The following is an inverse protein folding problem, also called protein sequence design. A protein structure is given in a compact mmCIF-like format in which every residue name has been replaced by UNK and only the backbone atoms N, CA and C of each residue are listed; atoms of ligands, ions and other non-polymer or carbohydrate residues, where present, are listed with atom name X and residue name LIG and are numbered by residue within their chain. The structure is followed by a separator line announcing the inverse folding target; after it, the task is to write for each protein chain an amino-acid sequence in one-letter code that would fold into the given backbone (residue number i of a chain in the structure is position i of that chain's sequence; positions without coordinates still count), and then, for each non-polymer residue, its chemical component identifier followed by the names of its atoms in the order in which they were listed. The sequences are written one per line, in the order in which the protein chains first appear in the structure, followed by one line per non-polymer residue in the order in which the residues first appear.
data_IF_389105800035
#
_entry.id   IF_389105800035
#
_cell.length_a   1.000
_cell.length_b   1.000
_cell.length_c   1.000
_cell.angle_alpha   90.00
_cell.angle_beta   90.00
_cell.angle_gamma   90.00
#
_symmetry.space_group_name_H-M   'P 1'
#
loop_
_entity.id
_entity.type
_entity.pdbx_description
1 polymer ?
#
# COMPACT_ATOMS: atom_id res chain seq x y z
N UNK A 1 12.17 16.42 -23.97
CA UNK A 1 12.14 15.39 -23.47
C UNK A 1 12.73 14.56 -23.39
N UNK A 2 12.71 13.91 -21.19
CA UNK A 2 13.43 12.79 -21.23
C UNK A 2 12.99 12.00 -21.19
N UNK A 3 12.84 10.49 -20.95
CA UNK A 3 12.26 9.05 -20.51
C UNK A 3 13.52 7.83 -19.55
N UNK A 4 12.65 7.44 -18.79
CA UNK A 4 13.64 6.29 -18.15
C UNK A 4 12.56 6.49 -16.42
N UNK A 5 13.29 5.26 -15.87
CA UNK A 5 13.03 5.12 -14.53
C UNK A 5 13.21 6.33 -13.48
N UNK A 6 12.94 6.32 -12.42
CA UNK A 6 12.97 7.91 -11.33
C UNK A 6 14.26 8.10 -11.17
N UNK A 7 15.89 7.69 -11.72
CA UNK A 7 16.96 7.62 -10.79
C UNK A 7 17.07 8.40 -12.32
N UNK A 8 16.48 8.93 -13.11
CA UNK A 8 17.04 9.87 -14.67
C UNK A 8 16.73 11.31 -14.01
N UNK A 9 15.81 11.37 -12.75
CA UNK A 9 15.63 12.55 -12.33
C UNK A 9 16.11 13.22 -11.06
N UNK A 10 16.89 12.70 -10.64
CA UNK A 10 18.01 12.71 -9.31
C UNK A 10 18.16 14.11 -9.84
N UNK A 11 19.59 13.96 -10.60
CA UNK A 11 20.21 15.05 -10.86
C UNK A 11 19.85 16.12 -11.61
N UNK A 12 18.06 16.12 -11.68
CA UNK A 12 17.80 17.40 -12.31
C UNK A 12 17.47 18.46 -11.85
N UNK A 13 16.84 18.41 -10.52
CA UNK A 13 16.86 19.92 -9.58
C UNK A 13 18.21 20.58 -9.55
N UNK A 14 19.49 20.05 -9.41
CA UNK A 14 20.72 20.30 -9.85
C UNK A 14 20.91 21.35 -10.75
N UNK A 15 20.34 21.31 -11.85
CA UNK A 15 20.71 21.74 -13.12
C UNK A 15 19.88 23.44 -13.22
N UNK A 16 18.96 23.04 -12.37
CA UNK A 16 18.09 24.21 -12.23
C UNK A 16 18.63 25.24 -11.02
N UNK A 17 19.01 24.30 -10.40
CA UNK A 17 19.91 25.45 -9.15
C UNK A 17 21.08 25.83 -9.67
N UNK A 18 22.33 25.41 -10.34
CA UNK A 18 23.52 25.88 -10.95
C UNK A 18 23.00 27.16 -11.74
N UNK A 19 21.79 27.31 -12.09
CA UNK A 19 21.45 28.39 -12.70
C UNK A 19 20.29 29.39 -12.14
N UNK A 20 20.37 29.44 -10.69
CA UNK A 20 19.58 30.12 -9.54
C UNK A 20 17.81 30.14 -10.39
N UNK A 21 17.66 28.89 -11.10
CA UNK A 21 16.18 28.92 -11.66
C UNK A 21 15.10 28.24 -10.31
N UNK A 22 15.94 28.03 -9.56
CA UNK A 22 15.00 27.56 -8.27
C UNK A 22 15.74 27.56 -6.94
N UNK A 23 15.24 28.00 -5.79
CA UNK A 23 15.65 27.79 -4.28
C UNK A 23 16.46 26.19 -3.74
N UNK A 24 17.26 26.37 -3.02
CA UNK A 24 17.74 24.97 -1.98
C UNK A 24 16.25 24.44 -1.74
N UNK A 25 16.06 22.97 -1.51
CA UNK A 25 15.19 22.42 -1.45
C UNK A 25 15.03 22.24 0.72
N UNK A 26 13.78 22.69 0.48
CA UNK A 26 13.92 22.69 2.11
C UNK A 26 13.13 20.89 2.32
N UNK A 27 13.50 20.28 3.38
CA UNK A 27 13.18 18.55 3.32
C UNK A 27 11.52 18.71 3.53
N UNK A 28 11.39 17.89 2.83
CA UNK A 28 9.73 17.23 2.95
C UNK A 28 9.59 16.99 4.30
N UNK A 29 8.05 17.96 4.46
CA UNK A 29 7.48 17.77 5.63
C UNK A 29 6.96 16.50 6.34
N UNK A 30 6.96 16.45 7.22
CA UNK A 30 6.74 15.16 8.03
C UNK A 30 4.73 15.32 7.82
N UNK A 31 4.45 13.94 7.66
CA UNK A 31 3.08 13.57 7.20
C UNK A 31 2.43 13.46 8.97
N UNK A 32 1.26 14.06 9.18
CA UNK A 32 0.81 13.21 10.08
C UNK A 32 -0.12 12.27 10.01
N UNK A 33 0.01 11.10 10.31
CA UNK A 33 -1.64 10.02 10.59
C UNK A 33 -1.96 9.49 11.21
N UNK A 34 -3.45 10.10 10.93
CA UNK A 34 -4.05 9.23 12.23
C UNK A 34 -5.03 8.66 11.89
N UNK A 35 -5.56 8.33 13.00
CA UNK A 35 -6.86 6.70 12.81
C UNK A 35 -5.79 5.45 12.72
N UNK A 36 -6.29 4.29 12.44
CA UNK A 36 -5.62 3.32 12.69
C UNK A 36 -4.75 2.50 11.35
N UNK A 37 -3.68 2.16 11.32
CA UNK A 37 -2.86 2.05 9.97
C UNK A 37 -3.71 0.25 9.26
N UNK A 38 -3.62 0.51 8.14
CA UNK A 38 -4.08 -0.56 7.55
C UNK A 38 -2.63 -1.25 6.33
N UNK A 39 -2.41 -2.66 6.71
CA UNK A 39 -1.42 -3.04 5.25
C UNK A 39 -2.27 -3.50 4.40
N UNK A 40 -2.80 -3.48 3.36
CA UNK A 40 -2.47 -3.80 1.85
C UNK A 40 -1.71 -4.16 1.08
N UNK A 41 -2.09 -5.47 0.66
CA UNK A 41 -0.85 -6.29 -0.21
C UNK A 41 -1.50 -7.73 -1.16
N UNK A 42 -1.55 -6.84 -2.17
CA UNK A 42 -1.46 -7.48 -3.56
C UNK A 42 -0.45 -8.45 -4.21
N UNK A 43 0.35 -7.79 -3.49
CA UNK A 43 2.01 -8.12 -5.07
C UNK A 43 2.61 -9.61 -4.09
N UNK A 44 2.40 -11.02 -4.86
CA UNK A 44 3.42 -11.94 -4.52
C UNK A 44 4.80 -11.76 -4.63
N UNK A 45 5.37 -10.86 -4.69
CA UNK A 45 6.96 -10.23 -4.75
C UNK A 45 7.88 -11.55 -3.66
N UNK A 46 8.67 -11.93 -3.63
CA UNK A 46 9.41 -12.21 -2.70
C UNK A 46 9.61 -11.17 -1.25
N UNK A 47 9.94 -9.64 -1.94
CA UNK A 47 10.23 -9.19 -0.80
C UNK A 47 9.31 -8.98 0.09
N UNK A 48 7.93 -9.24 -0.76
CA UNK A 48 6.62 -8.58 -0.23
C UNK A 48 6.14 -9.78 0.85
N UNK A 49 6.52 -10.68 0.43
CA UNK A 49 5.83 -12.16 1.37
C UNK A 49 7.06 -12.08 2.28
N UNK A 50 8.32 -11.45 2.41
CA UNK A 50 9.22 -11.58 3.63
C UNK A 50 8.19 -10.48 4.55
N UNK A 51 8.26 -9.33 4.08
CA UNK A 51 7.63 -8.28 5.02
C UNK A 51 6.08 -8.61 5.26
N UNK A 52 5.56 -9.42 5.02
CA UNK A 52 4.11 -9.63 5.50
C UNK A 52 4.40 -10.48 6.21
N UNK A 53 5.49 -12.15 6.19
CA UNK A 53 5.27 -13.01 7.27
C UNK A 53 5.88 -12.30 8.86
N UNK A 54 7.16 -10.93 8.65
CA UNK A 54 7.24 -10.53 9.75
C UNK A 54 6.17 -9.28 10.03
N UNK A 55 5.19 -8.85 9.78
CA UNK A 55 3.96 -8.18 9.68
C UNK A 55 3.15 -9.00 10.72
N UNK A 56 3.34 -10.53 9.99
CA UNK A 56 2.44 -11.49 10.69
C UNK A 56 2.94 -11.86 12.37
N UNK A 57 4.05 -11.43 12.55
CA UNK A 57 4.62 -11.81 14.02
C UNK A 57 4.18 -11.01 15.05
N UNK A 58 4.17 -9.67 14.11
CA UNK A 58 3.64 -8.38 15.24
C UNK A 58 2.60 -8.03 15.39
N UNK A 59 1.19 -8.22 14.49
CA UNK A 59 0.23 -7.68 13.87
C UNK A 59 -1.14 -8.71 13.48
N UNK A 60 -1.88 -8.60 13.70
CA UNK A 60 -3.20 -9.25 13.38
C UNK A 60 -3.42 -9.20 11.82
N UNK A 61 -3.52 -10.23 11.48
CA UNK A 61 -3.52 -10.38 9.85
C UNK A 61 -4.56 -11.27 8.90
N UNK A 62 -5.15 -10.99 8.11
CA UNK A 62 -6.01 -11.90 7.44
C UNK A 62 -5.82 -12.11 5.77
N UNK A 63 -5.64 -12.87 5.52
CA UNK A 63 -5.14 -14.03 4.17
C UNK A 63 -6.79 -14.13 3.24
N UNK A 64 -6.65 -13.44 2.17
CA UNK A 64 -7.52 -13.55 1.47
C UNK A 64 -6.88 -14.58 0.28
N UNK A 65 -7.98 -15.40 0.17
CA UNK A 65 -7.94 -16.72 -0.47
C UNK A 65 -8.86 -16.40 -2.00
N UNK A 66 -7.55 -16.56 -3.01
CA UNK A 66 -8.25 -15.65 -4.30
C UNK A 66 -9.15 -16.66 -5.06
N UNK A 67 -9.32 -18.07 -4.54
CA UNK A 67 -11.30 -18.81 -4.79
C UNK A 67 -12.24 -18.74 -3.71
N UNK A 68 -11.86 -18.18 -2.39
CA UNK A 68 -12.76 -17.59 -2.29
C UNK A 68 -13.50 -15.82 -2.51
N UNK A 69 -13.08 -15.57 -3.60
CA UNK A 69 -13.22 -14.65 -3.96
C UNK A 69 -14.15 -14.87 -5.43
N UNK A 70 -13.21 -16.01 -6.43
CA UNK A 70 -13.41 -16.31 -7.42
C UNK A 70 -15.22 -17.08 -7.44
N UNK A 71 -15.37 -17.65 -6.23
CA UNK A 71 -16.42 -18.30 -6.05
C UNK A 71 -17.59 -17.35 -5.83
N UNK A 72 -17.78 -16.13 -5.25
CA UNK A 72 -18.43 -15.22 -4.78
C UNK A 72 -18.48 -15.20 -3.69
N UNK A 73 -17.97 -15.60 -2.72
CA UNK A 73 -18.03 -15.04 -1.10
C UNK A 73 -17.76 -13.72 -1.05
N UNK A 74 -18.84 -12.99 0.02
CA UNK A 74 -18.55 -11.67 0.27
C UNK A 74 -16.84 -11.54 1.34
N UNK A 75 -15.74 -11.71 0.44
CA UNK A 75 -14.77 -11.57 0.90
C UNK A 75 -14.40 -10.21 1.88
N UNK A 76 -14.71 -9.08 1.23
CA UNK A 76 -14.94 -7.64 1.53
C UNK A 76 -15.32 -7.28 3.53
N UNK A 77 -16.48 -8.08 3.55
CA UNK A 77 -17.55 -8.34 4.57
C UNK A 77 -16.72 -9.04 5.17
N UNK A 78 -16.01 -9.98 5.04
CA UNK A 78 -15.49 -11.28 5.63
C UNK A 78 -14.09 -10.31 6.29
N UNK A 79 -13.39 -9.86 5.30
CA UNK A 79 -12.18 -9.18 6.12
C UNK A 79 -12.39 -8.17 6.94
N UNK A 80 -13.88 -6.88 6.62
CA UNK A 80 -14.06 -5.97 7.65
C UNK A 80 -14.83 -6.48 9.04
N UNK A 81 -15.40 -7.23 8.55
CA UNK A 81 -15.34 -8.01 9.99
C UNK A 81 -14.90 -8.12 10.84
N UNK A 82 -13.86 -9.10 10.53
CA UNK A 82 -12.99 -9.64 11.05
C UNK A 82 -12.25 -8.80 11.56
N UNK A 83 -11.60 -7.30 10.78
CA UNK A 83 -11.02 -6.28 11.19
C UNK A 83 -11.08 -5.61 12.39
N UNK A 84 -12.89 -5.15 12.60
CA UNK A 84 -13.63 -4.71 13.41
C UNK A 84 -13.53 -5.25 15.03
N UNK A 85 -13.13 -6.44 15.09
CA UNK A 85 -12.85 -7.49 16.37
C UNK A 85 -11.48 -7.37 16.71
N UNK A 86 -10.41 -7.16 15.84
CA UNK A 86 -8.90 -6.75 16.25
C UNK A 86 -8.64 -5.47 17.32
N UNK A 87 -7.65 -5.70 17.80
CA UNK A 87 -7.55 -4.44 18.76
C UNK A 87 -7.42 -2.78 18.42
N UNK A 88 -8.37 -1.77 18.29
CA UNK A 88 -8.10 -0.83 17.38
C UNK A 88 -6.87 0.07 17.30
N UNK A 89 -5.95 0.01 18.31
CA UNK A 89 -4.80 0.52 18.46
C UNK A 89 -3.81 -0.05 17.87
N UNK A 90 -3.97 -1.00 17.24
CA UNK A 90 -3.02 -1.97 16.82
C UNK A 90 -3.13 -1.62 15.18
N UNK A 91 -1.82 -1.57 14.26
CA UNK A 91 -2.06 -1.84 12.88
C UNK A 91 -2.69 -3.26 12.35
N UNK A 92 -3.39 -3.65 11.26
CA UNK A 92 -3.58 -4.48 11.05
C UNK A 92 -3.07 -5.39 9.69
N UNK A 93 -2.88 -6.32 9.28
CA UNK A 93 -2.75 -6.41 7.38
C UNK A 93 -3.70 -7.33 6.83
N UNK A 94 -4.23 -7.17 5.40
CA UNK A 94 -4.73 -7.78 4.84
C UNK A 94 -4.53 -7.85 3.42
N UNK A 95 -4.13 -9.32 3.09
CA UNK A 95 -3.57 -9.75 1.92
C UNK A 95 -3.96 -10.43 1.16
N UNK A 96 -3.77 -10.74 -0.18
CA UNK A 96 -4.07 -12.05 -1.05
C UNK A 96 -2.30 -12.30 -1.68
N UNK A 97 -1.18 -11.53 -0.95
CA UNK A 97 0.04 -12.33 -1.65
C UNK A 97 -0.32 -13.63 -0.61
N UNK A 98 -0.34 -14.71 -1.65
CA UNK A 98 -0.02 -16.44 -0.96
C UNK A 98 1.25 -16.92 -1.76
N UNK A 99 1.50 -18.01 -1.48
CA UNK A 99 2.57 -19.35 -2.08
C UNK A 99 2.29 -19.24 -3.43
N UNK A 100 3.38 -18.92 -4.54
CA UNK A 100 3.02 -19.13 -5.72
C UNK A 100 2.13 -19.96 -6.05
N UNK A 101 2.20 -21.05 -5.24
CA UNK A 101 1.87 -22.34 -5.91
C UNK A 101 0.10 -22.25 -5.46
N UNK A 102 -0.23 -21.27 -4.51
CA UNK A 102 -1.66 -21.53 -4.31
C UNK A 102 -2.49 -20.52 -5.01
N UNK A 103 -1.75 -19.49 -5.80
CA UNK A 103 -2.11 -18.24 -6.85
C UNK A 103 -2.07 -18.99 -8.21
N UNK A 104 -1.16 -19.86 -8.14
CA UNK A 104 -1.12 -20.81 -9.67
C UNK A 104 -2.66 -22.21 -10.05
N UNK A 105 -3.18 -22.34 -8.91
CA UNK A 105 -4.03 -23.05 -8.86
C UNK A 105 -5.64 -22.32 -9.47
N UNK A 106 -5.56 -21.02 -8.42
CA UNK A 106 -6.44 -20.59 -8.75
C UNK A 106 -6.43 -19.78 -10.38
N UNK A 107 -4.97 -19.31 -10.95
CA UNK A 107 -4.91 -18.62 -12.63
C UNK A 107 -5.24 -19.80 -12.85
N UNK A 108 -5.33 -21.32 -13.04
CA UNK A 108 -5.23 -22.22 -14.00
C UNK A 108 -6.47 -22.31 -13.81
N UNK A 109 -7.43 -22.44 -13.15
CA UNK A 109 -8.93 -22.58 -12.90
C UNK A 109 -9.53 -21.23 -12.91
N UNK A 110 -9.20 -20.01 -13.14
CA UNK A 110 -10.15 -18.80 -13.41
C UNK A 110 -9.87 -17.88 -14.64
N UNK A 111 -8.35 -18.16 -14.88
CA UNK A 111 -7.16 -17.10 -15.39
C UNK A 111 -6.78 -16.19 -14.30
N UNK A 112 -5.63 -15.77 -14.94
CA UNK A 112 -4.80 -15.08 -14.09
C UNK A 112 -5.44 -13.34 -14.60
N UNK A 113 -6.00 -12.99 -15.50
CA UNK A 113 -6.08 -11.70 -15.08
C UNK A 113 -7.62 -11.43 -14.38
N UNK A 114 -8.57 -12.49 -14.84
CA UNK A 114 -9.79 -12.54 -13.34
C UNK A 114 -9.47 -12.36 -12.32
N UNK A 115 -8.79 -13.09 -11.78
CA UNK A 115 -8.00 -13.06 -10.55
C UNK A 115 -7.21 -12.26 -10.44
N UNK A 116 -6.43 -11.55 -10.55
CA UNK A 116 -5.87 -9.95 -10.39
C UNK A 116 -6.65 -9.33 -9.95
N UNK A 117 -7.87 -9.16 -11.28
CA UNK A 117 -8.31 -7.75 -11.23
C UNK A 117 -9.72 -8.58 -10.01
N UNK A 118 -10.08 -9.24 -10.01
CA UNK A 118 -11.16 -9.90 -8.63
C UNK A 118 -10.29 -9.30 -7.09
N UNK A 119 -9.16 -9.73 -7.12
CA UNK A 119 -8.82 -9.66 -5.81
C UNK A 119 -8.19 -7.65 -5.66
N UNK A 120 -8.14 -6.87 -6.62
CA UNK A 120 -7.45 -5.93 -6.58
C UNK A 120 -8.80 -5.38 -6.49
N UNK A 121 -9.98 -5.44 -7.25
CA UNK A 121 -11.57 -5.01 -6.79
C UNK A 121 -11.55 -5.25 -5.31
N UNK A 122 -11.21 -6.41 -4.85
CA UNK A 122 -11.78 -6.73 -3.40
C UNK A 122 -10.73 -5.86 -2.47
N UNK A 123 -9.93 -5.59 -2.36
CA UNK A 123 -8.99 -5.52 -1.72
C UNK A 123 -9.13 -3.25 -1.55
N UNK A 124 -8.77 -3.30 -2.52
CA UNK A 124 -9.82 -2.05 -2.91
C UNK A 124 -11.02 -1.47 -2.30
N UNK A 125 -12.40 -1.98 -2.31
CA UNK A 125 -13.32 -2.21 -1.67
C UNK A 125 -12.82 -2.40 0.14
N UNK A 126 -12.39 -3.48 0.38
CA UNK A 126 -11.74 -3.25 1.50
C UNK A 126 -11.00 -2.01 1.96
N UNK A 127 -10.40 -1.27 1.43
CA UNK A 127 -9.75 -0.23 1.50
C UNK A 127 -11.14 1.06 2.22
N UNK A 128 -11.90 1.20 1.15
CA UNK A 128 -13.01 1.80 1.47
C UNK A 128 -13.85 1.71 2.62
N UNK A 129 -13.65 0.38 2.92
CA UNK A 129 -14.65 0.24 3.99
C UNK A 129 -14.09 0.38 5.42
N UNK A 130 -12.61 -0.06 5.09
CA UNK A 130 -11.97 0.54 6.35
C UNK A 130 -11.84 2.08 7.02
N UNK A 131 -11.71 2.67 5.83
CA UNK A 131 -11.54 4.22 5.68
C UNK A 131 -13.29 4.93 6.59
N UNK A 132 -13.84 3.75 6.03
CA UNK A 132 -15.60 4.57 7.05
C UNK A 132 -15.50 3.95 8.44
N UNK A 133 -14.67 3.40 8.64
CA UNK A 133 -14.48 2.59 10.37
C UNK A 133 -12.77 3.43 10.82
N UNK A 134 -12.43 4.10 10.05
CA UNK A 134 -11.78 5.46 10.98
C UNK A 134 -9.83 5.15 10.66
N UNK A 135 -10.05 4.06 9.57
CA UNK A 135 -8.35 3.48 8.74
C UNK A 135 -7.74 5.31 8.53
N UNK A 136 -7.04 5.64 8.77
CA UNK A 136 -6.20 6.88 8.15
C UNK A 136 -4.72 6.75 7.46
N UNK A 137 -4.28 5.22 8.12
CA UNK A 137 -3.29 5.40 7.69
C UNK A 137 -2.64 3.56 6.83
N UNK A 138 -3.00 4.21 5.25
CA UNK A 138 -3.03 2.77 4.22
C UNK A 138 -1.03 2.38 3.88
N UNK A 139 -0.61 1.28 4.05
CA UNK A 139 0.32 1.02 3.33
C UNK A 139 0.18 -0.21 2.71
N UNK A 140 0.24 0.32 0.80
CA UNK A 140 -0.06 -0.54 0.06
C UNK A 140 0.99 -1.10 -0.44
N UNK A 141 1.22 -2.32 -0.71
CA UNK A 141 2.27 -3.24 -1.52
C UNK A 141 1.60 -4.09 -2.75
N UNK A 142 2.20 -3.41 -3.74
CA UNK A 142 1.68 -3.66 -5.24
C UNK A 142 1.21 -2.87 -6.21
N UNK A 143 2.09 -2.44 -7.22
CA UNK A 143 1.65 -1.29 -8.05
C UNK A 143 0.11 -0.77 -8.26
N UNK A 144 -0.56 -2.51 -9.19
CA UNK A 144 -1.72 -2.40 -9.25
C UNK A 144 -2.25 -2.18 -8.28
N UNK A 145 -2.23 -3.17 -7.19
CA UNK A 145 -3.07 -2.29 -5.66
C UNK A 145 -3.33 -1.14 -5.31
N UNK A 146 -2.09 -0.57 -5.53
CA UNK A 146 -2.11 0.95 -5.10
C UNK A 146 -2.52 1.84 -5.91
N UNK A 147 -2.51 1.60 -7.33
CA UNK A 147 -3.81 2.12 -8.43
C UNK A 147 -4.98 1.83 -7.70
N UNK A 148 -5.14 1.33 -7.45
CA UNK A 148 -6.67 0.58 -7.53
C UNK A 148 -7.28 0.72 -5.85
N UNK A 149 -6.49 1.14 -4.85
CA UNK A 149 -7.05 1.44 -3.94
C UNK A 149 -6.57 3.30 -3.75
N UNK A 150 -5.65 3.86 -4.62
CA UNK A 150 -5.83 5.15 -4.68
C UNK A 150 -7.07 5.54 -5.08
N UNK A 151 -6.94 5.01 -6.46
CA UNK A 151 -8.12 5.40 -7.40
C UNK A 151 -10.36 4.76 -6.50
N UNK A 152 -9.94 4.04 -5.76
CA UNK A 152 -11.47 3.47 -5.34
C UNK A 152 -11.53 4.62 -3.39
N UNK A 153 -10.52 4.93 -3.00
CA UNK A 153 -10.37 6.27 -1.86
C UNK A 153 -10.70 7.22 -2.87
N UNK A 154 -10.62 7.74 -3.80
CA UNK A 154 -10.77 8.86 -4.35
C UNK A 154 -10.34 9.66 -4.69
N UNK A 155 -8.70 9.48 -4.19
CA UNK A 155 -7.61 10.47 -4.16
C UNK A 155 -7.36 10.86 -5.71
N UNK A 156 -7.05 12.33 -5.29
CA UNK A 156 -6.78 12.93 -6.58
C UNK A 156 -5.48 13.33 -6.49
N UNK A 157 -4.39 13.83 -5.64
CA UNK A 157 -3.42 14.38 -5.83
C UNK A 157 -2.81 14.39 -4.32
N UNK A 158 -1.56 13.93 -4.09
CA UNK A 158 -0.92 14.02 -3.20
C UNK A 158 0.35 15.00 -2.66
N UNK A 159 0.42 14.58 -1.58
CA UNK A 159 1.92 16.06 -0.64
C UNK A 159 2.84 14.61 -0.75
N UNK A 160 4.23 14.47 -1.23
CA UNK A 160 5.03 13.84 -1.03
C UNK A 160 6.12 14.55 0.72
N UNK A 161 5.79 13.07 1.28
CA UNK A 161 6.62 13.70 2.89
C UNK A 161 8.22 12.75 2.90
N UNK A 162 8.01 12.08 4.00
CA UNK A 162 9.04 11.43 4.29
C UNK A 162 9.41 10.30 3.90
N UNK A 163 10.50 10.09 3.44
CA UNK A 163 11.30 8.83 2.81
C UNK A 163 11.67 7.85 3.32
N UNK A 164 10.36 6.56 3.21
CA UNK A 164 11.16 5.63 4.55
C UNK A 164 12.13 4.53 3.71
N UNK A 165 11.83 4.28 2.31
CA UNK A 165 12.46 3.78 1.67
C UNK A 165 13.66 4.07 0.66
N UNK A 166 14.22 3.80 -0.41
CA UNK A 166 14.73 4.05 -2.02
C UNK A 166 13.44 4.06 -2.47
N UNK A 167 12.99 4.99 -3.24
CA UNK A 167 12.00 5.67 -4.31
C UNK A 167 10.44 4.90 -3.42
N UNK A 168 10.56 4.66 -1.78
CA UNK A 168 9.18 4.70 -1.15
C UNK A 168 8.72 5.84 0.11
N UNK A 169 8.46 7.27 -0.24
CA UNK A 169 8.02 8.07 0.79
C UNK A 169 6.90 7.61 1.46
N UNK A 170 6.61 8.32 2.75
CA UNK A 170 5.03 8.65 2.96
C UNK A 170 4.59 9.68 2.39
N UNK A 171 2.99 9.79 1.50
CA UNK A 171 2.46 10.74 1.23
C UNK A 171 1.02 10.63 2.35
N UNK A 172 0.39 12.32 1.55
CA UNK A 172 -0.95 12.60 1.85
C UNK A 172 -1.65 13.16 1.21
N UNK A 173 -2.96 12.34 1.73
CA UNK A 173 -4.06 13.03 0.14
C UNK A 173 -4.07 14.53 0.36
N UNK A 174 -4.74 15.24 -0.79
CA UNK A 174 -4.72 16.63 -0.25
C UNK A 174 -6.13 16.98 -0.20
N UNK A 175 -7.34 15.91 0.30
CA UNK A 175 -8.76 16.23 0.50
C UNK A 175 -8.63 16.55 1.95
N UNK A 176 -10.05 17.46 2.35
CA UNK A 176 -10.64 17.94 3.31
C UNK A 176 -10.32 16.92 4.50
N UNK A 177 -10.45 15.80 4.46
CA UNK A 177 -10.10 14.30 5.41
C UNK A 177 -9.00 13.36 5.21
N UNK A 178 -7.15 14.07 5.27
CA UNK A 178 -6.51 13.71 4.63
C UNK A 178 -6.06 11.99 5.00
N UNK A 179 -5.24 11.43 3.95
CA UNK A 179 -5.39 10.22 3.82
C UNK A 179 -3.97 9.95 3.95
N UNK A 180 -3.03 9.50 5.23
CA UNK A 180 -1.75 9.13 5.10
C UNK A 180 -1.44 8.21 3.88
N UNK A 181 -0.93 7.83 2.94
CA UNK A 181 -0.54 6.40 2.31
C UNK A 181 1.28 6.36 2.22
N UNK A 182 1.37 5.23 2.44
CA UNK A 182 2.95 4.57 1.39
C UNK A 182 2.98 3.69 0.27
N UNK A 183 2.77 3.95 -0.66
CA UNK A 183 2.59 2.99 -1.79
C UNK A 183 3.86 2.61 -2.19
N UNK A 184 4.35 1.11 -1.65
CA UNK A 184 5.66 0.35 -2.41
C UNK A 184 4.75 -0.59 -3.85
N UNK A 185 6.09 -0.25 -4.86
CA UNK A 185 6.40 -1.47 -5.94
C UNK A 185 6.55 -3.00 -4.95
N UNK A 186 6.07 -3.83 -5.46
CA UNK A 186 6.56 -5.03 -4.72
C UNK A 186 7.85 -5.34 -4.02
N UNK A 187 8.93 -5.40 -5.09
CA UNK A 187 10.21 -5.58 -4.77
C UNK A 187 11.00 -4.63 -3.47
N UNK A 188 10.31 -3.44 -2.98
CA UNK A 188 10.70 -2.82 -2.25
C UNK A 188 10.87 -2.60 -1.12
N UNK A 189 12.22 -2.23 -0.08
CA UNK A 189 11.94 -2.10 0.97
C UNK A 189 12.63 -3.30 1.96
N UNK A 190 13.25 -3.19 2.43
CA UNK A 190 13.50 -4.26 3.90
C UNK A 190 12.58 -5.13 4.78
N UNK A 191 13.03 -6.10 4.99
CA UNK A 191 11.85 -6.99 5.69
C UNK A 191 10.96 -6.60 6.42
N UNK A 192 11.57 -5.38 7.40
CA UNK A 192 10.96 -4.44 8.73
C UNK A 192 10.32 -3.07 8.21
N UNK A 193 9.93 -3.16 6.70
CA UNK A 193 9.69 -1.85 5.84
C UNK A 193 8.39 -1.35 6.58
N UNK A 194 7.11 -2.48 6.97
CA UNK A 194 5.58 -2.13 7.93
C UNK A 194 5.90 -1.44 9.33
N UNK A 195 7.09 -1.91 9.92
CA UNK A 195 7.39 -1.44 11.51
C UNK A 195 8.01 0.49 11.22
N UNK A 196 9.15 0.13 9.51
CA UNK A 196 10.03 1.13 9.84
C UNK A 196 9.22 2.61 9.30
N UNK A 197 7.76 1.84 8.47
CA UNK A 197 7.03 3.27 7.98
C UNK A 197 6.17 3.68 9.02
N UNK A 198 5.34 3.24 9.70
CA UNK A 198 4.90 2.93 11.12
C UNK A 198 5.41 4.18 12.27
N UNK A 199 6.79 3.74 12.29
CA UNK A 199 7.86 4.32 12.88
C UNK A 199 7.99 5.73 12.63
N UNK A 200 7.88 6.15 11.05
CA UNK A 200 7.79 6.87 10.53
C UNK A 200 7.12 8.37 10.25
N UNK A 201 5.65 8.14 11.14
CA UNK A 201 4.73 8.83 11.41
C UNK A 201 4.41 9.16 12.92
N UNK A 202 5.37 8.36 14.03
CA UNK A 202 5.41 8.84 15.23
C UNK A 202 5.50 9.78 15.77
#
# INVERSE_FOLDING_TARGET
LITGGSAIAQGLPDNFRRRNKIAAANAPAPIAGTGRAVILAGSCSEATRRQLARAGELWPSFRIEPEAVMTGRDVVKEAVDWASRQPADHPISIYSSADPEQVAAAYSRFGREAVSGALERTLSAIAVELRKLGAGRFLVAGGETSGAVVSALGIRAMRIGTQIAPGVPWTESVEASPIALTLKSGNFGGPDFFERALEALA
#
